data_IF_930529094133
#
_entry.id   IF_930529094133
#
_cell.length_a   1.000
_cell.length_b   1.000
_cell.length_c   1.000
_cell.angle_alpha   90.00
_cell.angle_beta   90.00
_cell.angle_gamma   90.00
#
_symmetry.space_group_name_H-M   'P 1'
#
loop_
_entity.id
_entity.type
_entity.pdbx_description
1 polymer ?
#
# COMPACT_ATOMS: atom_id res chain seq x y z
N UNK A 1 -8.59 12.49 3.13
CA UNK A 1 -7.41 12.01 3.32
C UNK A 1 -6.72 12.71 2.09
N UNK A 2 -5.34 13.47 2.52
CA UNK A 2 -4.58 14.42 1.38
C UNK A 2 -4.27 13.26 0.25
N UNK A 3 -4.20 11.72 0.90
CA UNK A 3 -3.40 10.82 0.09
C UNK A 3 -3.86 10.02 0.37
N UNK A 4 -4.69 9.01 -0.63
CA UNK A 4 -5.07 7.91 -1.06
C UNK A 4 -4.54 6.88 -1.94
N UNK A 5 -4.37 5.35 -1.73
CA UNK A 5 -3.81 4.41 -2.27
C UNK A 5 -5.13 2.82 -2.44
N UNK A 6 -4.25 1.84 -2.91
CA UNK A 6 -5.44 0.75 -2.92
C UNK A 6 -4.50 -0.36 -2.73
N UNK A 7 -5.44 -1.77 -2.32
CA UNK A 7 -4.26 -2.88 -1.83
C UNK A 7 -5.24 -3.89 -1.78
N UNK A 8 -4.54 -5.12 -2.13
CA UNK A 8 -5.19 -6.42 -2.42
C UNK A 8 -5.22 -7.36 -1.44
N UNK A 9 -5.68 -8.04 -1.43
CA UNK A 9 -5.31 -9.19 -0.09
C UNK A 9 -4.00 -10.31 -0.80
N UNK A 10 -3.18 -10.49 -0.67
CA UNK A 10 -1.59 -11.76 -1.20
C UNK A 10 -2.93 -12.99 -0.82
N UNK A 11 -2.86 -13.79 -1.66
CA UNK A 11 -2.87 -15.08 -2.25
C UNK A 11 -2.33 -16.08 -1.82
N UNK A 12 -1.09 -16.03 -2.89
CA UNK A 12 -0.08 -16.73 -2.47
C UNK A 12 1.21 -16.62 -1.98
N UNK A 13 1.85 -17.66 -1.36
CA UNK A 13 2.95 -17.40 0.14
C UNK A 13 3.92 -17.08 -0.97
N UNK A 14 4.75 -16.88 -2.22
CA UNK A 14 5.55 -16.84 -2.89
C UNK A 14 5.36 -15.48 -3.40
N UNK A 15 4.13 -14.70 -3.88
CA UNK A 15 4.19 -13.39 -3.91
C UNK A 15 4.48 -12.97 -2.37
N UNK A 16 3.86 -13.34 -1.43
CA UNK A 16 4.29 -12.58 0.29
C UNK A 16 5.79 -12.20 0.39
N UNK A 17 6.40 -13.68 0.08
CA UNK A 17 7.67 -13.38 0.40
C UNK A 17 8.63 -12.60 -0.81
N UNK A 18 7.61 -12.06 -1.49
CA UNK A 18 8.79 -11.79 -3.07
C UNK A 18 9.24 -10.02 -2.76
N UNK A 19 10.37 -9.49 -2.82
CA UNK A 19 10.80 -8.58 -2.29
C UNK A 19 10.04 -7.22 -3.52
N UNK A 20 9.67 -8.19 -4.51
CA UNK A 20 8.70 -7.10 -5.51
C UNK A 20 7.84 -6.86 -5.38
N UNK A 21 6.96 -7.26 -4.64
CA UNK A 21 5.95 -7.10 -3.81
C UNK A 21 5.47 -6.17 -2.60
N UNK A 22 4.78 -5.41 -2.68
CA UNK A 22 5.07 -3.91 -1.67
C UNK A 22 4.21 -4.90 -0.51
N UNK A 23 4.20 -4.58 0.60
CA UNK A 23 3.40 -4.63 1.46
C UNK A 23 3.01 -3.71 2.45
N UNK A 24 2.01 -3.70 2.59
CA UNK A 24 1.29 -2.43 3.38
C UNK A 24 0.79 -3.32 4.80
N UNK A 25 0.89 -2.35 6.12
CA UNK A 25 -0.19 -2.51 7.20
C UNK A 25 -1.15 -1.42 7.41
N UNK A 26 -1.91 -1.57 8.06
CA UNK A 26 -3.27 -0.40 8.15
C UNK A 26 -3.76 -0.44 9.49
N UNK A 27 -3.37 0.61 10.21
CA UNK A 27 -4.26 1.24 11.50
C UNK A 27 -6.31 0.53 11.27
N UNK A 28 -6.68 0.79 12.45
CA UNK A 28 -8.00 -0.01 12.28
C UNK A 28 -8.88 1.15 11.34
N UNK A 29 -8.47 2.55 11.08
CA UNK A 29 -8.95 3.56 10.22
C UNK A 29 -8.93 3.06 8.79
N UNK A 30 -7.75 2.42 8.76
CA UNK A 30 -7.61 2.21 7.23
C UNK A 30 -6.64 3.18 6.78
N UNK A 31 -5.35 3.87 7.40
CA UNK A 31 -4.20 3.97 7.16
C UNK A 31 -2.89 3.80 7.37
N UNK A 32 -2.71 3.85 6.06
CA UNK A 32 -0.44 3.04 6.41
C UNK A 32 0.02 3.28 7.68
N UNK A 33 0.43 2.28 8.27
CA UNK A 33 1.30 2.04 9.33
C UNK A 33 2.55 2.21 8.62
N UNK A 34 2.79 1.61 7.81
CA UNK A 34 4.36 1.22 7.02
C UNK A 34 3.94 0.37 5.75
N UNK A 35 5.36 1.00 3.99
CA UNK A 35 5.10 -0.06 3.35
C UNK A 35 6.14 0.01 3.24
N UNK A 36 6.28 -1.73 3.29
CA UNK A 36 8.27 -2.53 3.01
C UNK A 36 8.16 -3.88 2.08
N UNK A 37 9.03 -3.57 1.02
CA UNK A 37 9.25 -4.99 0.48
C UNK A 37 9.49 -6.30 1.47
N UNK A 38 9.49 -6.32 2.80
CA UNK A 38 10.01 -7.13 3.60
C UNK A 38 8.15 -7.74 3.96
N UNK A 39 7.92 -8.62 4.20
CA UNK A 39 6.53 -9.50 4.66
C UNK A 39 6.49 -9.01 6.24
N UNK A 40 4.86 -8.35 5.91
CA UNK A 40 4.23 -7.63 6.89
C UNK A 40 3.47 -8.23 7.36
N UNK A 41 3.21 -8.70 8.43
CA UNK A 41 3.31 -8.83 10.05
C UNK A 41 4.31 -10.11 9.69
N UNK A 42 4.92 -10.21 10.76
CA UNK A 42 5.90 -11.24 10.88
C UNK A 42 4.94 -12.26 11.78
N UNK A 43 4.70 -13.04 10.77
CA UNK A 43 3.93 -14.38 11.37
C UNK A 43 4.83 -15.49 12.24
N UNK A 44 4.86 -14.55 13.66
CA UNK A 44 5.94 -15.23 14.69
C UNK A 44 5.67 -16.55 14.69
N UNK A 45 3.95 -17.49 15.01
CA UNK A 45 4.08 -18.41 15.30
C UNK A 45 4.32 -19.59 14.14
N UNK A 46 4.93 -19.00 12.93
CA UNK A 46 4.80 -19.94 11.76
C UNK A 46 5.93 -19.50 11.56
N UNK A 47 7.08 -18.69 12.42
CA UNK A 47 8.32 -18.29 12.21
C UNK A 47 8.58 -17.66 10.70
N UNK A 48 8.05 -16.94 10.25
CA UNK A 48 7.68 -16.36 8.91
C UNK A 48 7.36 -16.87 8.28
N UNK A 49 7.22 -18.42 7.91
CA UNK A 49 6.94 -19.32 6.88
C UNK A 49 5.31 -19.75 6.68
N UNK A 50 4.32 -18.32 6.05
CA UNK A 50 3.56 -18.37 6.12
C UNK A 50 2.71 -19.70 4.74
N UNK A 51 1.60 -20.19 4.71
CA UNK A 51 1.05 -21.06 3.46
C UNK A 51 -0.57 -20.09 2.95
N UNK A 52 -0.66 -20.28 2.17
CA UNK A 52 -2.07 -19.97 1.55
C UNK A 52 -3.13 -19.89 2.53
N UNK A 53 -3.67 -21.13 3.29
CA UNK A 53 -4.22 -20.93 4.46
C UNK A 53 -4.43 -19.50 5.50
N UNK A 54 -3.25 -19.98 5.72
CA UNK A 54 -2.74 -18.78 6.92
C UNK A 54 -2.79 -17.52 6.13
N UNK A 55 -2.64 -17.07 4.99
CA UNK A 55 -3.06 -15.77 3.79
C UNK A 55 -4.43 -15.31 3.86
N UNK A 56 -5.10 -16.29 3.43
CA UNK A 56 -6.32 -16.69 3.86
C UNK A 56 -6.88 -16.23 4.96
N UNK A 57 -6.63 -16.28 6.33
CA UNK A 57 -7.19 -15.98 7.28
C UNK A 57 -6.80 -14.82 7.98
N UNK A 58 -5.94 -14.45 7.52
CA UNK A 58 -5.08 -13.45 8.34
C UNK A 58 -4.57 -11.79 7.42
N UNK A 59 -5.37 -11.89 6.46
CA UNK A 59 -5.12 -10.93 4.93
C UNK A 59 -4.09 -9.78 5.56
N UNK A 60 -3.08 -10.35 4.97
CA UNK A 60 -2.22 -9.44 4.38
C UNK A 60 -2.16 -8.66 3.10
N UNK A 61 -1.82 -7.60 3.27
CA UNK A 61 -1.59 -6.94 1.80
C UNK A 61 -0.83 -6.42 0.79
N UNK A 62 -1.31 -6.24 -0.18
CA UNK A 62 -0.42 -5.68 -1.14
C UNK A 62 -0.92 -4.41 -1.88
N UNK A 63 0.34 -3.73 -2.03
CA UNK A 63 0.24 -2.14 -2.56
C UNK A 63 0.27 -2.31 -4.01
N UNK A 64 -0.72 -1.88 -4.25
CA UNK A 64 -1.16 -1.95 -5.97
C UNK A 64 -0.50 -0.67 -6.69
N UNK A 65 0.02 0.89 -6.07
CA UNK A 65 0.94 1.37 -6.39
C UNK A 65 -0.01 2.48 -7.06
N UNK A 66 -1.34 2.58 -7.15
CA UNK A 66 -2.30 3.69 -7.43
C UNK A 66 -2.84 5.23 -6.84
N UNK A 67 -2.45 5.89 -7.23
CA UNK A 67 -2.79 6.86 -5.75
C UNK A 67 -3.76 8.24 -6.24
N UNK A 68 -4.72 8.24 -5.41
CA UNK A 68 -5.44 9.70 -5.47
C UNK A 68 -4.38 11.06 -4.87
N UNK A 69 -4.68 12.01 -4.91
CA UNK A 69 -4.31 12.90 -4.38
C UNK A 69 -4.79 14.23 -4.35
N UNK A 70 -4.87 14.98 -3.36
CA UNK A 70 -5.57 16.82 -3.42
C UNK A 70 -4.52 17.10 -4.13
N UNK A 71 -4.52 18.42 -5.06
CA UNK A 71 -3.85 19.01 -5.92
C UNK A 71 -2.67 19.80 -5.26
N UNK A 72 -3.25 20.33 -3.83
CA UNK A 72 -2.07 20.73 -3.52
C UNK A 72 -1.25 20.25 -2.25
N UNK A 73 -1.80 18.94 -2.44
CA UNK A 73 -0.50 18.03 -1.99
C UNK A 73 0.68 17.84 -2.84
N UNK A 74 0.32 17.50 -4.33
CA UNK A 74 1.17 17.33 -5.19
C UNK A 74 2.36 18.18 -5.12
N UNK A 75 1.85 19.71 -5.28
CA UNK A 75 2.66 20.50 -5.17
C UNK A 75 3.54 20.74 -4.18
N UNK A 76 3.14 20.58 -2.95
CA UNK A 76 4.25 20.85 -1.51
C UNK A 76 5.14 19.21 -1.74
N UNK A 77 4.11 18.39 -2.47
CA UNK A 77 5.21 16.48 -2.43
C UNK A 77 6.65 16.53 -3.04
N UNK A 78 6.85 17.70 -4.43
CA UNK A 78 7.72 18.02 -5.24
C UNK A 78 9.11 18.90 -4.58
N UNK A 79 8.71 19.56 -3.70
CA UNK A 79 9.25 20.20 -2.32
C UNK A 79 10.10 19.70 -1.72
N UNK A 80 9.49 18.54 -1.22
CA UNK A 80 10.23 17.29 -0.35
C UNK A 80 11.47 16.52 -0.79
N UNK A 81 12.46 16.86 0.10
CA UNK A 81 13.82 16.42 -0.18
C UNK A 81 13.72 14.64 0.36
N UNK A 82 13.92 13.57 -0.85
CA UNK A 82 13.82 11.88 -0.13
C UNK A 82 14.55 12.07 1.00
N UNK A 83 13.46 10.65 1.48
CA UNK A 83 13.88 9.94 2.87
C UNK A 83 14.32 8.95 3.13
N UNK A 84 15.24 8.90 4.34
CA UNK A 84 16.10 7.69 4.55
C UNK A 84 15.22 6.44 4.39
N UNK A 85 14.05 6.07 4.67
CA UNK A 85 12.99 4.89 4.84
C UNK A 85 12.91 4.77 2.80
N UNK A 86 12.38 6.07 2.26
CA UNK A 86 12.37 5.98 1.16
C UNK A 86 13.88 5.61 0.02
N UNK A 87 14.96 6.04 0.69
CA UNK A 87 15.81 5.40 -0.24
C UNK A 87 16.64 4.11 -0.01
N UNK A 88 16.52 3.69 1.25
CA UNK A 88 16.24 2.26 1.83
C UNK A 88 15.74 1.13 1.09
N UNK A 89 14.49 1.36 1.03
CA UNK A 89 13.42 0.41 0.66
C UNK A 89 12.96 0.83 -0.80
N UNK A 90 13.52 1.99 -1.40
CA UNK A 90 13.42 2.64 -2.48
C UNK A 90 11.35 2.45 -3.42
N UNK A 91 10.89 2.86 -2.02
CA UNK A 91 9.48 3.05 -1.87
C UNK A 91 9.58 4.92 -1.59
N UNK A 92 9.13 5.54 -3.18
CA UNK A 92 8.99 6.68 -2.94
C UNK A 92 7.64 7.01 -1.85
N UNK A 93 6.84 6.40 -1.80
CA UNK A 93 5.55 6.73 -0.77
C UNK A 93 5.85 7.23 0.50
N UNK A 94 6.97 6.48 1.44
CA UNK A 94 7.94 6.72 2.06
C UNK A 94 8.19 7.69 2.94
N UNK A 95 8.17 9.04 1.56
CA UNK A 95 8.92 10.23 1.92
C UNK A 95 7.76 10.85 1.94
N UNK A 96 6.49 10.59 1.96
CA UNK A 96 4.94 11.37 2.69
C UNK A 96 5.12 11.31 4.06
N UNK A 97 5.39 9.58 4.05
CA UNK A 97 4.82 9.36 5.46
C UNK A 97 6.45 9.91 6.61
N UNK A 98 7.57 10.11 5.90
CA UNK A 98 8.66 10.76 6.99
C UNK A 98 8.11 12.05 7.27
N UNK A 99 7.58 12.98 6.32
CA UNK A 99 7.21 14.03 6.67
C UNK A 99 5.61 14.36 7.37
N UNK A 100 5.16 13.64 8.07
CA UNK A 100 4.28 13.37 8.58
C UNK A 100 2.46 13.15 8.30
N UNK A 101 2.38 12.98 6.34
CA UNK A 101 1.29 12.58 5.99
C UNK A 101 0.87 11.63 5.85
N UNK A 102 -0.30 11.13 6.21
CA UNK A 102 -1.35 10.01 6.70
C UNK A 102 -1.58 9.25 5.52
N UNK A 103 -1.59 8.31 4.73
CA UNK A 103 -1.77 8.01 3.48
C UNK A 103 -2.99 6.84 3.44
N UNK A 104 -4.08 6.85 3.58
CA UNK A 104 -5.39 5.65 3.25
C UNK A 104 -5.11 5.01 2.35
N UNK A 105 -5.68 3.86 2.96
CA UNK A 105 -5.77 2.41 1.96
C UNK A 105 -6.50 1.83 1.97
N UNK A 106 -7.49 2.08 0.67
CA UNK A 106 -8.85 1.39 0.55
C UNK A 106 -8.27 -0.67 0.04
N UNK A 107 -9.26 -1.36 0.00
CA UNK A 107 -8.59 -2.30 0.37
C UNK A 107 -9.60 -2.78 -1.05
N UNK A 108 -9.32 -3.56 -2.31
CA UNK A 108 -10.36 -4.32 -3.20
C UNK A 108 -9.35 -5.43 -3.23
N UNK A 109 -10.61 -6.36 -4.23
CA UNK A 109 -10.49 -7.53 -4.52
C UNK A 109 -9.90 -7.47 -6.15
N UNK A 110 -10.20 -6.95 -6.59
CA UNK A 110 -9.40 -6.46 -8.04
C UNK A 110 -8.15 -6.18 -8.31
N UNK A 111 -7.31 -6.96 -8.55
CA UNK A 111 -6.04 -6.89 -8.52
C UNK A 111 -4.96 -5.87 -9.72
N UNK A 112 -6.04 -5.40 -10.61
CA UNK A 112 -5.54 -4.61 -11.68
C UNK A 112 -7.01 -3.63 -11.37
N UNK A 113 -7.26 -2.03 -11.73
CA UNK A 113 -8.19 -0.89 -12.06
C UNK A 113 -7.37 -0.44 -13.52
N UNK A 114 -7.76 -0.90 -14.45
CA UNK A 114 -7.19 0.02 -15.60
C UNK A 114 -7.88 1.32 -15.97
N UNK A 115 -6.79 2.57 -15.49
CA UNK A 115 -7.40 3.95 -15.59
C UNK A 115 -6.79 5.03 -16.87
N UNK A 116 -7.97 4.49 -17.73
CA UNK A 116 -7.44 4.74 -18.98
C UNK A 116 -8.94 6.20 -19.89
N UNK A 117 -9.68 6.18 -18.67
CA UNK A 117 -11.32 6.63 -19.01
C UNK A 117 -11.49 7.51 -17.50
N UNK A 118 -12.30 8.41 -17.70
CA UNK A 118 -12.61 9.03 -16.62
C UNK A 118 -14.12 8.39 -15.72
N UNK A 119 -14.39 7.75 -16.84
CA UNK A 119 -15.20 6.09 -15.81
C UNK A 119 -14.26 5.10 -15.01
N UNK A 120 -13.17 5.17 -15.24
CA UNK A 120 -11.90 4.24 -14.83
C UNK A 120 -11.64 5.42 -13.38
N UNK A 121 -11.51 6.53 -13.40
CA UNK A 121 -10.90 7.61 -12.32
C UNK A 121 -12.63 7.45 -11.39
N UNK A 122 -13.59 7.50 -11.85
CA UNK A 122 -15.13 7.69 -10.36
C UNK A 122 -14.92 6.20 -10.38
N UNK A 123 -14.21 4.73 -11.53
CA UNK A 123 -14.70 3.47 -10.31
C UNK A 123 -13.28 3.59 -9.17
N UNK A 124 -12.08 3.81 -9.45
CA UNK A 124 -11.11 4.09 -8.79
C UNK A 124 -11.37 4.65 -7.68
N UNK A 125 -11.96 5.86 -7.47
CA UNK A 125 -12.68 6.89 -6.75
C UNK A 125 -13.70 5.80 -5.38
N UNK A 126 -14.47 5.38 -6.40
CA UNK A 126 -15.40 4.24 -5.45
C UNK A 126 -14.93 2.95 -4.52
N UNK A 127 -13.72 2.74 -4.83
CA UNK A 127 -12.85 1.97 -4.07
C UNK A 127 -12.15 2.65 -2.98
N UNK A 128 -12.35 3.69 -2.94
CA UNK A 128 -11.55 4.42 -1.85
C UNK A 128 -12.86 4.58 -0.96
N UNK A 129 -12.46 4.61 0.61
CA UNK A 129 -13.57 4.66 1.51
C UNK A 129 -13.67 6.23 2.41
#
# INVERSE_FOLDING_TARGET
ATIATLAVPFVRPQDFASANQVKVVRDREGYALYFSRSPMPFARDKAGQVDAEWLAQNRCYRHLGLYAYKADFLSAFSSLKPGLLEQIEKLEQLRAMEYGYRIHVGITDQATIGIDTPEDIAEFEACLP
#
